data_IF_373378016561
#
_entry.id   IF_373378016561
#
_cell.length_a   1.000
_cell.length_b   1.000
_cell.length_c   1.000
_cell.angle_alpha   90.00
_cell.angle_beta   90.00
_cell.angle_gamma   90.00
#
_symmetry.space_group_name_H-M   'P 1'
#
loop_
_entity.id
_entity.type
_entity.pdbx_description
1 polymer ?
#
# COMPACT_ATOMS: atom_id res chain seq x y z
N UNK A 1 22.65 23.63 -56.74
CA UNK A 1 22.43 22.69 -56.58
C UNK A 1 21.59 22.88 -54.58
N UNK A 2 20.93 23.43 -54.50
CA UNK A 2 20.00 23.43 -52.93
C UNK A 2 19.47 22.65 -52.24
N UNK A 3 20.38 22.40 -51.36
CA UNK A 3 19.60 21.23 -50.15
C UNK A 3 18.51 21.76 -49.33
N UNK A 4 16.99 21.22 -49.37
CA UNK A 4 16.50 21.53 -48.85
C UNK A 4 16.44 21.22 -47.37
N UNK A 5 16.52 21.53 -46.25
CA UNK A 5 16.66 21.18 -44.94
C UNK A 5 15.08 21.21 -44.58
N UNK A 6 14.41 19.98 -44.52
CA UNK A 6 13.11 20.05 -43.83
C UNK A 6 13.21 19.67 -42.49
N UNK A 7 12.87 21.12 -41.90
CA UNK A 7 12.82 21.26 -40.28
C UNK A 7 11.29 20.78 -39.94
N UNK A 8 11.42 19.20 -39.48
CA UNK A 8 10.04 18.36 -38.70
C UNK A 8 10.21 19.01 -37.53
N UNK A 9 8.86 19.60 -37.74
CA UNK A 9 7.92 20.38 -36.22
C UNK A 9 8.24 19.73 -35.14
N UNK A 10 8.79 19.64 -34.25
CA UNK A 10 8.87 18.77 -32.56
C UNK A 10 7.34 19.27 -32.20
N UNK A 11 7.06 17.81 -32.20
CA UNK A 11 5.85 17.76 -31.21
C UNK A 11 5.87 18.32 -30.05
N UNK A 12 4.99 19.04 -29.52
CA UNK A 12 4.83 19.97 -28.17
C UNK A 12 4.62 19.07 -27.34
N UNK A 13 4.88 18.04 -26.35
CA UNK A 13 4.22 17.18 -25.90
C UNK A 13 3.51 17.91 -24.64
N UNK A 14 2.42 17.59 -24.58
CA UNK A 14 1.21 18.35 -23.93
C UNK A 14 1.54 17.59 -21.93
N UNK A 15 2.45 18.77 -21.33
CA UNK A 15 3.16 18.50 -20.51
C UNK A 15 1.86 18.54 -19.72
N UNK A 16 1.71 17.67 -18.55
CA UNK A 16 0.47 17.11 -17.37
C UNK A 16 0.86 17.83 -16.21
N UNK A 17 -0.22 18.89 -16.05
CA UNK A 17 -0.09 19.33 -15.11
C UNK A 17 -0.34 18.91 -13.56
N UNK A 18 0.89 19.00 -12.92
CA UNK A 18 0.56 18.71 -11.33
C UNK A 18 0.13 19.47 -10.41
N UNK A 19 -1.01 18.93 -10.15
CA UNK A 19 -2.12 19.44 -9.23
C UNK A 19 -2.23 19.06 -8.01
N UNK A 20 -1.63 17.48 -7.66
CA UNK A 20 -1.85 17.34 -6.31
C UNK A 20 -0.29 16.58 -5.63
N UNK A 21 -0.08 16.60 -4.16
CA UNK A 21 0.81 16.13 -3.43
C UNK A 21 0.44 14.83 -2.97
N UNK A 22 1.44 13.45 -3.45
CA UNK A 22 1.82 12.37 -2.57
C UNK A 22 1.51 12.43 -0.86
N UNK A 23 0.78 11.90 -0.16
CA UNK A 23 0.70 12.47 1.31
C UNK A 23 1.07 10.84 1.93
N UNK A 24 0.69 10.10 1.50
CA UNK A 24 0.92 8.66 1.92
C UNK A 24 0.33 7.31 0.94
N UNK A 25 1.41 6.21 1.40
CA UNK A 25 0.94 5.02 0.69
C UNK A 25 0.46 4.08 1.77
N UNK A 26 -0.75 3.54 1.58
CA UNK A 26 -1.27 2.76 1.86
C UNK A 26 -0.63 1.24 1.60
N UNK A 27 -0.55 0.80 0.57
CA UNK A 27 0.22 -0.15 -0.70
C UNK A 27 0.35 0.32 -2.00
N UNK A 28 1.31 -1.09 -2.30
CA UNK A 28 1.83 -0.53 -4.44
C UNK A 28 1.15 0.26 -4.96
N UNK A 29 -0.41 -0.16 -4.65
CA UNK A 29 -0.95 0.45 -5.57
C UNK A 29 -2.24 1.70 -5.23
N UNK A 30 -2.54 1.50 -3.90
CA UNK A 30 -3.26 2.40 -3.40
C UNK A 30 -2.80 3.66 -2.26
N UNK A 31 -2.63 4.58 -2.78
CA UNK A 31 -2.32 6.01 -2.69
C UNK A 31 -3.22 7.13 -2.36
N UNK A 32 -2.71 7.89 -0.58
CA UNK A 32 -3.72 8.85 -0.55
C UNK A 32 -2.54 10.25 -1.12
N UNK A 33 -3.22 11.10 -1.81
CA UNK A 33 -3.09 12.36 -1.85
C UNK A 33 -3.62 13.37 -1.66
N UNK A 34 -3.22 14.76 -1.48
CA UNK A 34 -4.40 16.01 -1.40
C UNK A 34 -4.16 16.78 -3.12
N UNK A 35 -4.80 16.58 -3.14
CA UNK A 35 -5.34 17.55 -4.31
C UNK A 35 -6.04 19.41 -4.16
N UNK A 36 -5.20 19.89 -5.38
CA UNK A 36 -5.27 21.64 -4.51
C UNK A 36 -6.74 22.12 -4.54
N UNK A 37 -7.77 21.39 -5.50
CA UNK A 37 -8.98 21.31 -5.71
C UNK A 37 -10.25 20.82 -4.79
N UNK A 38 -9.93 19.48 -4.95
CA UNK A 38 -10.87 18.24 -4.75
C UNK A 38 -10.55 18.02 -2.71
N UNK A 39 -9.37 18.28 -2.38
CA UNK A 39 -8.71 18.19 -1.00
C UNK A 39 -7.99 17.15 -0.94
N UNK A 40 -8.12 16.07 -0.07
CA UNK A 40 -7.68 14.78 0.59
C UNK A 40 -8.44 13.50 -0.47
N UNK A 41 -7.71 12.43 -0.84
CA UNK A 41 -8.21 11.76 -2.16
C UNK A 41 -7.53 10.38 -1.76
N UNK A 42 -8.11 8.87 -1.78
CA UNK A 42 -7.43 8.04 -1.89
C UNK A 42 -7.71 7.50 -3.45
N UNK A 43 -6.66 7.33 -3.94
CA UNK A 43 -6.57 6.84 -5.48
C UNK A 43 -5.85 5.24 -5.38
N UNK A 44 -7.10 4.83 -6.20
CA UNK A 44 -6.27 2.97 -6.84
C UNK A 44 -5.97 3.30 -8.36
N UNK A 45 -4.68 3.31 -8.71
CA UNK A 45 -3.35 2.96 -9.48
C UNK A 45 -4.22 2.23 -10.36
N UNK A 46 -4.39 3.02 -11.98
CA UNK A 46 -5.13 2.29 -13.18
C UNK A 46 -3.58 1.40 -13.78
N UNK A 47 -3.88 0.20 -13.80
CA UNK A 47 -3.65 -0.65 -14.94
C UNK A 47 -2.54 -1.75 -14.46
N UNK A 48 -2.58 -1.44 -12.85
CA UNK A 48 -1.56 -2.10 -12.40
C UNK A 48 -2.31 -3.04 -11.10
N UNK A 49 -1.74 -4.10 -10.40
CA UNK A 49 -2.04 -4.93 -9.39
C UNK A 49 -0.33 -5.08 -8.95
N UNK A 50 -0.62 -5.51 -7.58
CA UNK A 50 0.75 -5.49 -6.49
C UNK A 50 0.38 -6.43 -5.83
N UNK A 51 1.09 -7.09 -4.73
CA UNK A 51 1.19 -8.17 -3.77
C UNK A 51 0.36 -7.50 -3.14
N UNK A 52 -1.07 -8.43 -2.30
CA UNK A 52 -1.40 -7.99 -1.18
C UNK A 52 -0.72 -7.74 0.01
N UNK A 53 -0.75 -7.03 0.46
CA UNK A 53 -0.18 -6.49 2.27
C UNK A 53 -1.42 -6.06 3.22
N UNK A 54 -2.13 -6.26 2.81
CA UNK A 54 -3.18 -5.61 4.06
C UNK A 54 -4.70 -7.10 4.14
N UNK A 55 -4.63 -7.70 3.52
CA UNK A 55 -6.18 -8.63 3.49
C UNK A 55 -6.05 -9.89 5.21
N UNK A 56 -7.47 -9.11 5.59
CA UNK A 56 -7.77 -9.78 6.95
C UNK A 56 -7.35 -11.42 7.02
N UNK A 57 -6.94 -12.35 7.75
CA UNK A 57 -6.90 -13.92 7.08
C UNK A 57 -6.10 -14.28 6.35
N UNK A 58 -5.07 -13.78 5.46
CA UNK A 58 -4.39 -14.26 4.72
C UNK A 58 -3.27 -13.75 5.03
N UNK A 59 -1.95 -14.45 4.37
CA UNK A 59 -0.93 -14.08 4.23
C UNK A 59 -0.08 -12.87 3.59
N UNK A 60 0.64 -12.05 3.25
CA UNK A 60 1.29 -10.86 2.99
C UNK A 60 1.82 -11.42 1.67
N UNK A 61 1.45 -11.02 0.16
CA UNK A 61 2.38 -11.41 -1.02
C UNK A 61 3.61 -11.40 -0.96
N UNK A 62 4.04 -12.24 -1.71
CA UNK A 62 5.49 -12.28 -1.81
C UNK A 62 5.67 -10.99 -2.56
N UNK A 63 6.89 -10.01 -2.36
CA UNK A 63 6.99 -8.72 -2.24
C UNK A 63 5.92 -8.22 -2.72
N UNK A 64 4.96 -8.22 -1.32
CA UNK A 64 4.27 -6.87 -1.21
C UNK A 64 5.18 -6.09 -0.35
N UNK A 65 5.53 -6.06 0.98
CA UNK A 65 6.31 -5.00 1.65
C UNK A 65 7.66 -4.25 0.56
N UNK A 66 8.30 -4.58 -0.44
CA UNK A 66 8.71 -4.14 -1.11
C UNK A 66 7.94 -3.37 -2.14
N UNK A 67 7.43 -3.34 -2.82
CA UNK A 67 6.44 -2.94 -4.01
C UNK A 67 5.56 -1.91 -2.96
N UNK A 68 5.45 -1.70 -1.53
CA UNK A 68 5.03 -0.51 -0.86
C UNK A 68 5.76 0.32 -0.90
N UNK A 69 7.19 -0.45 -0.34
CA UNK A 69 8.45 0.68 -0.22
C UNK A 69 8.64 1.52 -1.47
N UNK A 70 8.74 0.56 -2.79
CA UNK A 70 8.96 1.34 -4.09
C UNK A 70 8.01 2.57 -4.00
N UNK A 71 6.93 2.45 -3.93
CA UNK A 71 6.05 3.52 -3.97
C UNK A 71 6.14 4.19 -3.30
N UNK A 72 6.30 4.08 -1.76
CA UNK A 72 6.85 5.27 -0.51
C UNK A 72 7.58 5.88 -1.17
N UNK A 73 8.85 5.64 -1.13
CA UNK A 73 10.20 6.02 -2.10
C UNK A 73 10.12 7.08 -3.13
N UNK A 74 9.52 6.58 -3.82
CA UNK A 74 9.34 7.23 -5.42
C UNK A 74 8.55 7.84 -5.41
N UNK A 75 7.28 8.27 -4.39
CA UNK A 75 5.83 9.04 -4.61
C UNK A 75 5.54 9.89 -3.44
N UNK A 76 6.22 9.71 -2.01
CA UNK A 76 5.71 10.44 -1.17
C UNK A 76 6.50 12.32 -1.49
N UNK A 77 5.83 12.90 -0.91
CA UNK A 77 6.01 14.31 -0.95
C UNK A 77 6.56 14.73 -2.54
N UNK A 78 5.69 13.74 -3.55
CA UNK A 78 6.17 14.29 -5.21
C UNK A 78 4.74 15.09 -5.23
N UNK A 79 5.10 16.08 -6.42
CA UNK A 79 3.90 16.63 -7.20
C UNK A 79 3.13 15.73 -7.84
N UNK A 80 2.26 15.25 -8.50
CA UNK A 80 1.38 14.73 -9.58
C UNK A 80 0.13 15.12 -9.81
N UNK A 81 0.16 15.08 -11.58
CA UNK A 81 -1.52 14.63 -11.87
C UNK A 81 -1.88 13.66 -12.09
N UNK A 82 -3.08 14.10 -11.56
CA UNK A 82 -4.14 12.99 -11.49
C UNK A 82 -4.55 12.66 -12.96
N UNK A 83 -4.20 11.85 -13.91
CA UNK A 83 -4.58 11.64 -15.02
C UNK A 83 -5.69 10.45 -15.29
N UNK A 84 -7.04 10.80 -15.67
CA UNK A 84 -7.90 9.68 -15.57
C UNK A 84 -7.76 8.87 -17.07
N UNK A 85 -8.95 7.90 -17.20
CA UNK A 85 -8.66 7.16 -17.88
C UNK A 85 -10.39 7.03 -18.74
N UNK A 86 -10.15 7.48 -20.29
CA UNK A 86 -11.59 7.39 -20.69
C UNK A 86 -12.51 6.19 -21.14
N UNK A 87 -11.65 4.77 -20.77
CA UNK A 87 -11.89 3.55 -20.49
C UNK A 87 -12.72 3.18 -19.51
N UNK A 88 -12.07 3.55 -18.14
CA UNK A 88 -12.58 3.22 -16.59
C UNK A 88 -13.53 4.42 -16.15
N UNK A 89 -14.10 3.62 -15.15
CA UNK A 89 -14.88 4.52 -14.33
C UNK A 89 -14.26 5.57 -13.29
N UNK A 90 -14.64 7.07 -13.20
CA UNK A 90 -13.63 7.80 -12.18
C UNK A 90 -13.61 7.40 -10.84
N UNK A 91 -14.65 6.50 -10.32
CA UNK A 91 -14.19 5.76 -8.83
C UNK A 91 -14.66 4.46 -8.77
N UNK A 92 -13.77 3.67 -8.00
CA UNK A 92 -14.23 2.14 -7.85
C UNK A 92 -15.70 2.10 -6.52
N UNK A 93 -16.01 0.96 -6.38
CA UNK A 93 -16.63 0.68 -5.48
C UNK A 93 -17.02 0.77 -4.13
N UNK A 94 -15.34 0.98 -3.53
CA UNK A 94 -15.09 1.60 -2.50
C UNK A 94 -15.46 3.01 -2.23
N UNK A 95 -14.99 3.86 -3.42
CA UNK A 95 -14.91 5.40 -3.27
C UNK A 95 -13.85 5.60 -3.93
N UNK A 96 -12.84 5.22 -4.10
CA UNK A 96 -11.41 5.22 -4.38
C UNK A 96 -11.40 6.26 -5.81
N UNK A 97 -10.79 6.50 -5.64
CA UNK A 97 -10.24 7.66 -7.91
C UNK A 97 -9.41 6.77 -7.98
N UNK A 98 -9.71 6.66 -9.36
CA UNK A 98 -9.47 5.84 -10.50
C UNK A 98 -8.52 6.56 -11.58
N UNK A 99 -7.08 6.88 -11.34
CA UNK A 99 -6.20 7.43 -11.94
C UNK A 99 -5.20 6.75 -12.16
N UNK A 100 -4.29 7.39 -13.37
CA UNK A 100 -2.98 7.14 -13.16
C UNK A 100 -2.44 8.54 -12.41
N UNK A 101 -0.90 8.43 -11.79
CA UNK A 101 -0.16 9.53 -11.16
C UNK A 101 1.12 9.34 -11.77
N UNK A 102 1.13 11.16 -12.31
CA UNK A 102 1.99 11.02 -13.11
C UNK A 102 2.91 12.43 -13.29
N UNK A 103 4.27 12.62 -13.08
CA UNK A 103 5.00 13.43 -12.53
C UNK A 103 5.31 14.45 -13.29
N UNK A 104 5.57 15.25 -12.94
CA UNK A 104 6.03 16.65 -13.88
C UNK A 104 7.10 16.62 -14.97
N UNK A 105 7.59 15.75 -14.51
CA UNK A 105 9.05 14.87 -15.61
C UNK A 105 8.73 13.84 -16.66
N UNK A 106 7.02 13.56 -16.89
CA UNK A 106 6.38 12.56 -17.40
C UNK A 106 6.45 11.13 -16.65
N UNK A 107 6.36 11.09 -15.37
CA UNK A 107 7.08 9.76 -14.94
C UNK A 107 6.10 9.17 -14.72
N UNK A 108 5.59 8.43 -15.48
CA UNK A 108 4.03 7.63 -15.27
C UNK A 108 4.36 6.85 -14.07
N UNK A 109 4.06 6.33 -12.93
CA UNK A 109 3.88 5.80 -11.55
C UNK A 109 3.88 4.12 -12.32
N UNK A 110 2.46 4.16 -12.88
CA UNK A 110 1.63 2.65 -13.30
C UNK A 110 2.90 1.67 -13.99
N UNK A 111 3.64 2.52 -14.93
CA UNK A 111 4.92 1.82 -16.16
C UNK A 111 6.04 1.78 -15.42
N UNK A 112 6.28 2.75 -14.43
CA UNK A 112 7.46 2.16 -14.08
C UNK A 112 7.43 1.21 -12.50
N UNK A 113 6.00 0.92 -11.97
CA UNK A 113 6.29 0.01 -11.06
C UNK A 113 5.87 -1.17 -11.63
N UNK A 114 5.39 -1.12 -13.04
CA UNK A 114 5.37 -2.73 -13.58
C UNK A 114 6.82 -2.83 -13.77
N UNK A 115 7.58 -1.92 -14.59
CA UNK A 115 8.99 -1.74 -15.04
C UNK A 115 10.17 -2.33 -14.19
N UNK A 116 10.10 -1.60 -12.62
CA UNK A 116 10.82 -1.81 -11.63
C UNK A 116 10.50 -3.54 -11.03
N UNK A 117 9.23 -4.42 -11.73
CA UNK A 117 9.08 -5.17 -11.19
C UNK A 117 8.16 -5.30 -9.68
N UNK A 118 7.52 -4.36 -9.48
CA UNK A 118 7.01 -4.01 -8.24
C UNK A 118 5.26 -4.21 -8.34
N UNK A 119 5.10 -3.95 -9.74
CA UNK A 119 3.70 -4.28 -9.98
C UNK A 119 3.38 -5.24 -11.25
N UNK A 120 2.00 -5.93 -11.23
CA UNK A 120 2.08 -6.67 -12.26
C UNK A 120 0.79 -5.76 -13.08
N UNK A 121 1.20 -5.96 -14.74
CA UNK A 121 -0.19 -5.08 -15.58
C UNK A 121 -1.12 -6.11 -15.02
N UNK A 122 -2.45 -5.18 -15.31
CA UNK A 122 -3.95 -5.43 -14.63
C UNK A 122 -5.19 -4.96 -15.47
N UNK A 123 -6.00 -6.15 -15.76
CA UNK A 123 -6.79 -5.87 -16.86
C UNK A 123 -8.33 -5.93 -15.52
N UNK A 124 -8.92 -4.59 -15.22
CA UNK A 124 -10.27 -5.04 -14.63
C UNK A 124 -11.46 -5.15 -15.48
N UNK A 125 -12.24 -6.39 -14.93
CA UNK A 125 -13.45 -6.26 -16.06
C UNK A 125 -13.56 -6.61 -17.65
N UNK A 126 -12.16 -7.06 -18.34
CA UNK A 126 -12.21 -7.33 -19.20
C UNK A 126 -11.28 -6.34 -20.18
N UNK A 127 -11.84 -5.13 -19.56
CA UNK A 127 -11.52 -3.38 -20.30
C UNK A 127 -9.76 -3.14 -19.78
N UNK A 128 -9.06 -3.34 -20.96
CA UNK A 128 -7.56 -2.78 -20.84
C UNK A 128 -7.89 -1.29 -21.12
N UNK A 129 -7.23 -0.95 -19.73
CA UNK A 129 -6.80 1.06 -19.64
C UNK A 129 -6.01 1.35 -21.23
N UNK A 130 -5.76 2.69 -21.16
CA UNK A 130 -5.49 3.54 -22.31
C UNK A 130 -4.25 3.12 -22.49
N UNK A 131 -3.77 2.85 -21.23
CA UNK A 131 -1.87 2.57 -21.04
C UNK A 131 -1.22 1.50 -20.84
N UNK A 132 -2.58 0.38 -21.51
CA UNK A 132 -1.85 -1.18 -20.96
C UNK A 132 -0.98 -1.41 -22.08
N UNK A 133 -0.51 -0.94 -22.77
CA UNK A 133 0.35 -1.61 -23.61
C UNK A 133 1.65 -0.81 -23.19
N UNK A 134 1.99 0.17 -22.73
CA UNK A 134 3.14 0.61 -21.95
C UNK A 134 3.08 -0.46 -20.96
N UNK A 135 2.39 -0.43 -20.00
CA UNK A 135 2.66 -0.97 -19.06
C UNK A 135 2.80 -2.35 -19.29
N UNK A 136 2.30 -2.97 -19.87
CA UNK A 136 2.38 -4.53 -20.21
C UNK A 136 4.23 -4.74 -20.84
N UNK A 137 4.35 -3.79 -21.70
CA UNK A 137 6.00 -3.94 -22.22
C UNK A 137 6.87 -3.87 -21.02
N UNK A 138 6.48 -2.61 -20.42
CA UNK A 138 7.51 -2.45 -18.72
C UNK A 138 7.64 -3.89 -17.80
N UNK A 139 6.73 -4.57 -18.20
CA UNK A 139 6.23 -5.88 -17.15
C UNK A 139 7.32 -6.70 -18.01
N UNK A 140 7.21 -6.71 -19.04
CA UNK A 140 7.52 -7.62 -20.04
C UNK A 140 9.61 -7.83 -19.48
N UNK A 141 9.80 -6.53 -19.36
CA UNK A 141 11.24 -6.77 -19.66
C UNK A 141 11.65 -6.15 -18.09
N UNK A 142 10.61 -6.18 -16.94
CA UNK A 142 11.30 -6.81 -15.67
C UNK A 142 11.40 -8.26 -15.49
N UNK A 143 10.49 -9.03 -16.63
CA UNK A 143 10.38 -10.55 -16.14
C UNK A 143 11.59 -11.05 -17.03
N UNK A 144 11.86 -10.41 -18.11
CA UNK A 144 13.44 -10.72 -18.92
C UNK A 144 14.56 -10.67 -18.00
N UNK A 145 14.71 -9.78 -17.05
CA UNK A 145 15.22 -9.43 -16.45
C UNK A 145 15.25 -9.68 -14.83
N UNK A 146 14.35 -10.53 -14.54
CA UNK A 146 14.25 -11.20 -13.35
C UNK A 146 14.42 -9.75 -12.03
N UNK A 147 13.27 -8.96 -12.18
CA UNK A 147 13.37 -7.63 -11.50
C UNK A 147 12.50 -7.87 -10.72
N UNK A 148 12.78 -7.50 -9.37
CA UNK A 148 11.25 -7.33 -8.16
C UNK A 148 10.52 -8.79 -8.19
N UNK A 149 9.59 -8.74 -7.76
CA UNK A 149 8.51 -10.03 -7.92
C UNK A 149 8.42 -10.90 -9.10
N UNK A 150 9.24 -10.54 -10.23
CA UNK A 150 9.52 -11.52 -11.06
C UNK A 150 11.30 -12.25 -10.95
N UNK A 151 12.04 -12.17 -9.85
CA UNK A 151 12.98 -12.52 -9.42
C UNK A 151 12.97 -13.25 -8.22
N UNK A 152 13.95 -14.47 -7.95
CA UNK A 152 14.22 -15.21 -6.66
C UNK A 152 13.47 -13.74 -5.08
N UNK A 153 12.66 -14.07 -3.98
CA UNK A 153 12.55 -15.51 -3.80
C UNK A 153 10.94 -15.54 -5.06
N UNK A 154 10.38 -15.01 -5.15
CA UNK A 154 9.12 -15.17 -5.66
C UNK A 154 8.73 -15.87 -6.78
N UNK A 155 9.16 -15.32 -7.90
CA UNK A 155 9.76 -16.20 -9.24
C UNK A 155 8.59 -15.85 -9.83
N UNK A 156 7.49 -14.60 -9.63
CA UNK A 156 6.20 -14.27 -9.89
C UNK A 156 5.19 -15.12 -9.41
N UNK A 157 5.50 -15.77 -8.20
CA UNK A 157 4.31 -16.42 -7.10
C UNK A 157 3.97 -15.34 -6.39
N UNK A 158 3.23 -14.50 -6.06
CA UNK A 158 3.13 -13.23 -5.47
C UNK A 158 1.17 -13.73 -4.57
N UNK A 159 1.16 -14.87 -4.48
CA UNK A 159 -0.27 -15.40 -3.99
C UNK A 159 -0.19 -14.76 -2.51
N UNK A 160 -1.43 -14.23 -1.89
CA UNK A 160 -1.57 -14.20 -0.19
C UNK A 160 -2.67 -15.48 0.04
N UNK A 161 -2.39 -16.60 0.86
CA UNK A 161 -3.01 -17.47 1.17
C UNK A 161 -4.06 -17.50 2.32
N UNK A 162 -4.52 -18.35 2.42
CA UNK A 162 -5.52 -18.26 4.17
C UNK A 162 -4.30 -18.30 5.25
N UNK A 163 -4.83 -17.77 6.08
CA UNK A 163 -2.80 -17.77 7.09
C UNK A 163 -3.74 -18.92 7.65
N UNK A 164 -3.13 -20.20 7.82
CA UNK A 164 -3.04 -21.57 8.36
C UNK A 164 -2.95 -20.84 9.80
N UNK A 165 -3.67 -20.73 10.51
CA UNK A 165 -3.65 -20.90 12.09
C UNK A 165 -3.29 -22.19 12.42
N UNK A 166 -2.03 -22.49 12.22
CA UNK A 166 -1.70 -24.36 12.83
C UNK A 166 -1.94 -23.64 14.27
N UNK A 167 -2.47 -24.31 14.59
CA UNK A 167 -2.60 -25.00 16.14
C UNK A 167 -1.27 -25.68 16.44
N UNK A 168 -0.22 -24.97 17.13
CA UNK A 168 0.90 -25.78 17.58
C UNK A 168 0.47 -26.37 18.65
N UNK A 169 0.32 -27.96 18.23
CA UNK A 169 0.78 -28.94 18.97
C UNK A 169 2.22 -28.83 19.53
N UNK A 170 2.13 -28.59 20.91
CA UNK A 170 3.26 -28.01 21.43
C UNK A 170 3.95 -29.79 21.41
N UNK A 171 4.99 -29.10 20.40
CA UNK A 171 6.08 -30.22 20.97
C UNK A 171 7.03 -30.39 22.74
N UNK A 172 6.71 -31.25 22.85
CA UNK A 172 7.19 -31.59 24.15
C UNK A 172 8.67 -31.49 24.16
N UNK A 173 9.20 -30.54 24.20
CA UNK A 173 11.06 -30.55 24.36
C UNK A 173 10.97 -30.79 25.52
N UNK A 174 12.04 -32.15 25.70
CA UNK A 174 12.72 -32.66 27.08
C UNK A 174 13.32 -31.41 27.71
N UNK A 175 12.74 -30.74 28.61
CA UNK A 175 13.90 -30.13 29.66
C UNK A 175 14.76 -30.68 30.36
N UNK A 176 15.50 -30.04 30.06
CA UNK A 176 16.97 -30.31 30.74
C UNK A 176 16.78 -29.93 32.27
N UNK A 177 16.82 -30.73 33.11
CA UNK A 177 16.98 -30.82 34.59
C UNK A 177 18.44 -29.74 35.14
N UNK A 178 18.05 -28.38 35.24
CA UNK A 178 18.91 -27.72 35.82
C UNK A 178 18.52 -26.64 37.20
N UNK A 179 19.00 -26.96 38.39
CA UNK A 179 18.95 -26.59 39.55
C UNK A 179 18.36 -25.63 39.95
N UNK A 180 17.13 -25.27 40.94
CA UNK A 180 16.42 -24.14 41.43
C UNK A 180 17.23 -22.54 41.47
N UNK A 181 16.83 -21.60 40.75
CA UNK A 181 18.05 -20.73 40.72
C UNK A 181 17.70 -19.67 42.33
N UNK A 182 17.50 -18.63 42.70
CA UNK A 182 17.16 -17.96 44.07
C UNK A 182 16.58 -17.64 43.83
N UNK A 183 15.29 -17.06 44.81
CA UNK A 183 14.31 -16.00 44.46
C UNK A 183 14.77 -14.48 44.09
N UNK A 184 13.86 -14.86 42.59
CA UNK A 184 14.05 -12.99 42.10
C UNK A 184 12.65 -12.27 42.86
N UNK A 185 12.75 -11.05 42.88
CA UNK A 185 11.52 -9.91 43.56
C UNK A 185 9.89 -10.39 42.46
N UNK A 186 9.19 -10.50 43.22
CA UNK A 186 7.86 -10.53 42.30
C UNK A 186 7.70 -9.40 40.81
N UNK A 187 7.63 -9.39 39.78
CA UNK A 187 7.30 -8.72 39.14
C UNK A 187 5.31 -8.38 39.12
N UNK A 188 5.09 -6.97 38.96
CA UNK A 188 3.81 -6.41 38.88
C UNK A 188 2.85 -7.56 38.20
N UNK A 189 1.78 -8.41 39.33
CA UNK A 189 0.77 -8.45 38.10
C UNK A 189 0.32 -7.70 36.81
N UNK A 190 -0.09 -8.54 35.83
CA UNK A 190 -0.29 -7.88 34.56
C UNK A 190 -2.00 -7.54 34.93
N UNK A 191 -2.15 -6.17 34.43
CA UNK A 191 -3.36 -5.19 34.93
C UNK A 191 -4.88 -6.34 34.08
N UNK A 192 -5.52 -6.30 35.26
CA UNK A 192 -6.68 -7.14 34.93
C UNK A 192 -7.64 -6.45 34.04
N UNK A 193 -8.73 -7.05 33.00
CA UNK A 193 -9.60 -6.14 31.74
C UNK A 193 -9.94 -4.99 32.46
N UNK A 194 -9.53 -3.96 32.06
CA UNK A 194 -10.08 -3.03 33.08
C UNK A 194 -10.93 -2.03 31.91
N UNK A 195 -12.77 -2.41 32.24
CA UNK A 195 -13.64 -1.91 31.58
C UNK A 195 -14.41 -0.55 31.99
N UNK A 196 -14.41 0.26 30.62
CA UNK A 196 -15.66 1.47 31.11
C UNK A 196 -16.36 1.86 29.97
N UNK A 197 -17.72 1.91 30.72
CA UNK A 197 -18.88 1.75 30.72
C UNK A 197 -19.02 3.26 28.99
N UNK A 198 -18.18 4.48 29.09
CA UNK A 198 -18.20 5.40 28.54
C UNK A 198 -17.49 5.94 28.76
N UNK A 199 -16.70 7.46 27.74
CA UNK A 199 -15.56 8.12 28.11
C UNK A 199 -15.74 8.89 29.24
N UNK A 200 -16.48 9.26 29.99
CA UNK A 200 -16.83 9.82 30.79
C UNK A 200 -16.57 9.17 32.00
N UNK A 201 -16.68 7.67 31.99
CA UNK A 201 -15.94 6.76 33.51
C UNK A 201 -14.92 6.65 33.34
N UNK A 202 -14.10 6.20 32.14
CA UNK A 202 -12.60 6.68 31.62
C UNK A 202 -12.10 7.84 32.18
N UNK A 203 -13.02 9.08 32.24
CA UNK A 203 -12.50 9.98 32.34
C UNK A 203 -12.19 10.24 33.93
N UNK A 204 -13.30 10.35 35.05
CA UNK A 204 -13.53 9.72 36.40
C UNK A 204 -12.95 9.02 36.97
N UNK A 205 -12.39 7.94 36.33
CA UNK A 205 -11.27 6.61 36.64
C UNK A 205 -9.68 7.94 36.80
N UNK A 206 -9.65 8.81 35.95
CA UNK A 206 -8.35 9.22 35.37
C UNK A 206 -7.75 8.43 34.32
N UNK A 207 -8.17 7.72 33.36
CA UNK A 207 -7.83 6.89 32.75
C UNK A 207 -7.69 7.73 31.09
N UNK A 208 -8.40 8.54 31.29
CA UNK A 208 -8.77 8.73 29.43
C UNK A 208 -7.83 10.36 29.25
N UNK A 209 -7.01 10.48 28.51
CA UNK A 209 -7.04 9.80 27.21
C UNK A 209 -6.49 8.47 27.09
N UNK A 210 -7.36 7.04 26.72
CA UNK A 210 -6.84 6.08 26.17
C UNK A 210 -6.84 5.42 24.95
N UNK A 211 -5.78 5.03 24.35
CA UNK A 211 -4.76 4.89 23.73
C UNK A 211 -5.46 3.48 23.15
N UNK A 212 -5.71 3.26 21.63
CA UNK A 212 -5.16 2.17 20.93
C UNK A 212 -3.92 1.03 21.47
N UNK A 213 -4.62 -0.14 22.13
CA UNK A 213 -3.89 -1.18 22.53
C UNK A 213 -3.87 -0.85 24.29
N UNK A 214 -3.88 0.19 24.89
CA UNK A 214 -4.18 0.15 26.27
C UNK A 214 -5.39 -0.33 27.00
N UNK A 215 -5.11 -0.77 28.33
CA UNK A 215 -5.96 -1.82 28.87
C UNK A 215 -7.26 -0.32 28.82
N UNK A 216 -8.03 -1.23 28.61
CA UNK A 216 -9.81 -0.71 28.64
C UNK A 216 -10.39 0.42 27.64
N UNK A 217 -9.24 0.13 26.72
CA UNK A 217 -9.66 0.70 25.14
C UNK A 217 -10.39 -0.06 24.35
N UNK A 218 -11.29 0.54 23.83
CA UNK A 218 -12.41 0.00 23.00
C UNK A 218 -13.22 0.77 21.51
N UNK A 219 -13.06 0.30 20.70
CA UNK A 219 -13.75 1.05 19.11
C UNK A 219 -15.22 1.99 19.22
N UNK A 220 -16.53 1.15 20.90
CA UNK A 220 -16.73 2.39 21.32
C UNK A 220 -16.68 3.44 22.57
N UNK A 221 -15.50 3.76 22.80
CA UNK A 221 -15.05 4.85 23.31
C UNK A 221 -14.67 5.76 22.25
N UNK A 222 -13.83 5.23 21.00
CA UNK A 222 -13.16 5.94 19.89
C UNK A 222 -14.39 6.24 18.59
N UNK A 223 -15.17 8.01 19.00
CA UNK A 223 -16.58 8.09 18.34
C UNK A 223 -15.86 8.72 16.85
N UNK A 224 -14.67 9.11 16.54
CA UNK A 224 -13.99 10.01 15.55
C UNK A 224 -13.12 9.08 14.73
N UNK A 225 -12.87 8.17 15.71
CA UNK A 225 -11.86 6.53 14.90
C UNK A 225 -10.31 7.21 14.70
N UNK A 226 -10.12 8.29 15.79
CA UNK A 226 -8.55 9.02 16.07
C UNK A 226 -7.79 7.88 16.63
N UNK A 227 -8.15 7.21 17.47
CA UNK A 227 -7.24 6.20 18.26
C UNK A 227 -7.25 6.33 19.45
N UNK A 228 -7.62 7.65 20.62
CA UNK A 228 -7.94 7.77 21.25
C UNK A 228 -8.90 7.94 22.63
#
# INVERSE_FOLDING_TARGET
MGVAVLSSPMAVADTVTATAVVLNVVDGDTIDIRDDVRGRLRVRLLGIDTPETKKPGYTVGCWGPEATEFARTTMVGQRVALVPDSTQDRTDHYGRTLAYLVRADDWDYSVEAARAGAARSYVYGGVPVSRYAAIAAAEREAKEAKRGLWGPPCNGDTASRPATVTSGSAATVPSPSLAPPPPVPSAPASPASVYYKNCDAARAAGAAPIQVGEPGYRKGLDRDGDGT
#
